data_IF_301856491787
#
_entry.id   IF_301856491787
#
_cell.length_a   1.000
_cell.length_b   1.000
_cell.length_c   1.000
_cell.angle_alpha   90.00
_cell.angle_beta   90.00
_cell.angle_gamma   90.00
#
_symmetry.space_group_name_H-M   'P 1'
#
loop_
_entity.id
_entity.type
_entity.pdbx_description
1 polymer ?
#
# COMPACT_ATOMS: atom_id res chain seq x y z
N UNK A 1 -5.15 -13.36 7.36
CA UNK A 1 -5.06 -12.91 5.89
C UNK A 1 -4.90 -13.82 5.31
N UNK A 2 -6.60 -13.27 4.37
CA UNK A 2 -6.53 -14.69 3.29
C UNK A 2 -6.34 -13.89 1.93
N UNK A 3 -5.10 -13.91 1.79
CA UNK A 3 -3.87 -13.58 0.58
C UNK A 3 -3.68 -14.99 -0.01
N UNK A 4 -4.17 -16.34 0.24
CA UNK A 4 -4.09 -17.49 -0.36
C UNK A 4 -3.94 -17.75 -1.85
N UNK A 5 -4.46 -16.91 -2.44
CA UNK A 5 -4.67 -17.15 -4.42
C UNK A 5 -3.76 -15.87 -4.95
N UNK A 6 -2.65 -15.06 -4.40
CA UNK A 6 -2.14 -14.13 -5.06
C UNK A 6 -0.60 -13.97 -4.20
N UNK A 7 0.18 -14.49 -5.26
CA UNK A 7 1.89 -14.51 -4.90
C UNK A 7 1.96 -12.66 -4.22
N UNK A 8 2.35 -13.06 -2.80
CA UNK A 8 3.14 -12.12 -2.00
C UNK A 8 2.29 -10.64 -1.81
N UNK A 9 1.66 -10.55 -0.33
CA UNK A 9 0.98 -9.53 -0.33
C UNK A 9 1.20 -9.09 0.79
N UNK A 10 1.43 -7.41 0.75
CA UNK A 10 1.79 -6.08 1.48
C UNK A 10 0.71 -5.35 2.59
N UNK A 11 0.31 -5.49 3.89
CA UNK A 11 -0.52 -4.20 4.36
C UNK A 11 0.37 -3.60 5.10
N UNK A 12 -0.09 -2.37 4.86
CA UNK A 12 0.45 -0.67 5.85
C UNK A 12 -0.55 -0.44 6.90
N UNK A 13 -0.98 -0.12 8.10
CA UNK A 13 -1.65 -0.09 9.22
C UNK A 13 -0.94 0.69 10.34
N UNK A 14 -1.65 1.92 11.05
CA UNK A 14 -0.90 2.40 11.88
C UNK A 14 -2.92 3.07 12.70
N UNK A 15 -3.10 3.03 13.86
CA UNK A 15 -4.06 3.64 14.31
C UNK A 15 -4.17 5.14 13.95
N UNK A 16 -5.92 5.26 13.84
CA UNK A 16 -6.03 6.50 13.52
C UNK A 16 -5.40 7.09 11.74
N UNK A 17 -5.14 5.61 10.69
CA UNK A 17 -4.57 5.72 9.54
C UNK A 17 -5.74 4.79 8.88
N UNK A 18 -5.89 4.87 7.39
CA UNK A 18 -6.48 4.28 6.63
C UNK A 18 -5.11 2.90 6.51
N UNK A 19 -5.93 2.29 6.23
CA UNK A 19 -5.15 0.90 6.19
C UNK A 19 -5.11 -0.05 4.71
N UNK A 20 -3.98 -0.13 3.83
CA UNK A 20 -3.71 -0.25 2.59
C UNK A 20 -3.30 -1.55 2.51
N UNK A 21 -3.67 -2.36 1.77
CA UNK A 21 -3.60 -3.44 1.20
C UNK A 21 -3.32 -4.22 -0.09
N UNK A 22 -1.79 -4.11 -0.69
CA UNK A 22 -1.25 -5.02 -2.14
C UNK A 22 -0.74 -6.24 -2.28
N UNK A 23 -1.31 -6.47 -3.52
CA UNK A 23 -1.19 -7.87 -3.48
C UNK A 23 -0.45 -8.28 -5.07
N UNK A 24 -0.07 -9.14 -5.71
CA UNK A 24 0.38 -9.26 -6.90
C UNK A 24 2.38 -8.92 -7.06
N UNK A 25 2.24 -9.03 -5.67
CA UNK A 25 3.86 -8.36 -5.32
C UNK A 25 5.33 -9.19 -6.05
N UNK A 26 6.15 -8.24 -6.59
CA UNK A 26 6.93 -8.93 -6.99
C UNK A 26 8.75 -7.93 -6.51
N UNK A 27 9.62 -8.40 -6.49
CA UNK A 27 10.89 -7.58 -6.10
C UNK A 27 10.73 -6.04 -6.81
N UNK A 28 10.46 -5.48 -8.40
CA UNK A 28 10.38 -4.80 -8.67
C UNK A 28 8.88 -3.59 -7.90
N UNK A 29 8.49 -4.17 -7.48
CA UNK A 29 7.53 -3.25 -6.42
C UNK A 29 8.52 -2.53 -5.89
N UNK A 30 9.37 -3.28 -4.89
CA UNK A 30 10.40 -2.47 -3.53
C UNK A 30 10.39 -1.40 -3.44
N UNK A 31 10.59 -0.92 -4.50
CA UNK A 31 11.41 0.75 -4.73
C UNK A 31 9.46 1.41 -4.66
N UNK A 32 8.63 1.01 -5.01
CA UNK A 32 7.46 1.93 -4.95
C UNK A 32 6.75 1.49 -3.29
N UNK A 33 6.82 0.61 -2.80
CA UNK A 33 6.34 -0.11 -1.76
C UNK A 33 7.40 0.98 -0.57
N UNK A 34 8.39 1.20 -0.55
CA UNK A 34 9.47 2.35 -0.24
C UNK A 34 9.11 3.70 -0.33
N UNK A 35 8.77 3.95 -0.94
CA UNK A 35 7.70 5.05 -1.51
C UNK A 35 6.61 5.54 -0.90
N UNK A 36 5.80 4.62 -1.00
CA UNK A 36 4.26 3.94 -0.23
C UNK A 36 4.75 4.40 1.26
N UNK A 37 5.25 3.55 1.67
CA UNK A 37 5.82 4.07 3.57
C UNK A 37 6.27 4.91 3.36
N UNK A 38 7.27 5.95 2.94
CA UNK A 38 7.29 7.17 3.25
C UNK A 38 6.60 8.32 3.23
N UNK A 39 5.14 7.84 2.27
CA UNK A 39 4.32 9.39 2.32
C UNK A 39 3.59 8.32 3.53
N UNK A 40 3.24 7.35 3.60
CA UNK A 40 2.23 6.68 4.56
C UNK A 40 2.27 7.17 5.73
N UNK A 41 3.70 7.31 6.27
CA UNK A 41 4.75 7.90 7.58
C UNK A 41 4.00 9.52 7.38
N UNK A 42 4.37 9.99 6.68
CA UNK A 42 4.15 11.58 6.60
C UNK A 42 2.84 11.57 6.64
N UNK A 43 2.01 11.20 5.93
CA UNK A 43 0.43 11.24 6.14
C UNK A 43 -0.36 11.39 7.28
N UNK A 44 -0.83 12.28 7.90
CA UNK A 44 -1.35 11.85 9.18
C UNK A 44 -2.60 10.97 9.59
N UNK A 45 -3.40 11.14 8.08
CA UNK A 45 -4.45 10.01 8.16
C UNK A 45 -4.53 8.60 6.94
N UNK A 46 -3.35 8.33 7.09
CA UNK A 46 -2.59 7.53 5.77
C UNK A 46 -2.71 7.59 4.46
N UNK A 47 -3.79 8.90 4.27
CA UNK A 47 -4.50 8.99 3.02
C UNK A 47 -2.73 9.50 1.84
N UNK A 48 -3.26 8.81 0.72
CA UNK A 48 -2.53 9.79 -0.62
C UNK A 48 -2.69 10.88 -1.45
N UNK A 49 -3.34 11.68 -1.80
CA UNK A 49 -3.53 12.55 -2.47
C UNK A 49 -3.31 12.19 -3.92
N UNK A 50 -2.00 11.63 -4.09
CA UNK A 50 -1.52 11.26 -5.53
C UNK A 50 -1.12 10.32 -5.32
N UNK A 51 -1.84 9.23 -6.44
CA UNK A 51 -1.22 7.84 -6.34
C UNK A 51 0.00 7.54 -7.53
N UNK A 52 -0.08 8.58 -8.25
CA UNK A 52 1.01 8.66 -9.52
C UNK A 52 2.05 8.30 -9.17
N UNK A 53 2.80 8.80 -8.05
CA UNK A 53 4.09 8.81 -6.88
C UNK A 53 4.18 7.13 -6.60
N UNK A 54 3.08 6.16 -6.47
CA UNK A 54 3.77 4.50 -6.45
C UNK A 54 3.90 3.96 -7.65
N UNK A 55 3.71 4.91 -8.86
CA UNK A 55 4.17 3.74 -10.25
C UNK A 55 3.38 3.09 -10.22
N UNK A 56 3.59 1.91 -10.52
CA UNK A 56 3.01 0.38 -11.02
C UNK A 56 2.14 0.23 -9.94
N UNK A 57 2.42 0.12 -8.45
CA UNK A 57 2.07 -0.47 -7.33
C UNK A 57 0.78 -0.16 -6.81
N UNK A 58 0.29 1.28 -7.63
CA UNK A 58 -1.04 1.84 -7.26
C UNK A 58 -1.99 1.18 -7.80
N UNK A 59 -2.20 0.28 -8.96
CA UNK A 59 -2.77 -0.74 -9.53
C UNK A 59 -2.92 -1.74 -8.71
N UNK A 60 -2.13 -1.97 -8.05
CA UNK A 60 -2.06 -2.98 -6.97
C UNK A 60 -2.64 -3.22 -5.59
N UNK A 61 -3.09 -1.90 -5.05
CA UNK A 61 -4.16 -1.81 -3.97
C UNK A 61 -5.71 -3.25 -4.27
N UNK A 62 -5.09 -3.54 -3.33
CA UNK A 62 -6.59 -4.46 -3.26
C UNK A 62 -7.80 -4.19 -2.33
N UNK A 63 -7.02 -3.19 -1.33
CA UNK A 63 -8.37 -2.81 -0.54
C UNK A 63 -7.42 -1.58 -0.06
N UNK A 64 -8.28 -0.41 0.24
CA UNK A 64 -7.98 0.88 1.00
C UNK A 64 -9.05 0.71 2.66
N UNK A 65 -9.48 0.61 3.64
CA UNK A 65 -10.09 0.13 4.62
C UNK A 65 -9.91 1.75 5.67
N UNK A 66 -10.56 2.39 5.80
CA UNK A 66 -10.44 3.95 6.08
C UNK A 66 -10.69 3.37 7.57
N UNK A 67 -9.95 4.01 8.89
CA UNK A 67 -9.34 3.89 10.03
C UNK A 67 -10.69 4.39 11.37
#
# INVERSE_FOLDING_TARGET
MSGCTRPSTCAFRAPGKTAYLFGDLTRADLPDLLTFARHYQASPDGTLTDARVLGALRMKAIARIPG
#
